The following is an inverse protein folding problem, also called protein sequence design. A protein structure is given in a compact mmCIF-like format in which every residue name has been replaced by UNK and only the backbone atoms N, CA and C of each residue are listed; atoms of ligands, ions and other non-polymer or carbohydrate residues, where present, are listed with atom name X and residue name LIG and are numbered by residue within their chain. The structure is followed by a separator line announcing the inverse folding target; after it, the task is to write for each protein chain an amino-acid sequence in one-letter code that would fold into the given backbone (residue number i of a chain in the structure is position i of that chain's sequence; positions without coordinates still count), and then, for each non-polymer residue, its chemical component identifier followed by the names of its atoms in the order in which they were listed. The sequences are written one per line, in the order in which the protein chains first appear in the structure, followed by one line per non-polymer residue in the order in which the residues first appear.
data_IF_477169862488
#
_entry.id   IF_477169862488
#
_cell.length_a   1.000
_cell.length_b   1.000
_cell.length_c   1.000
_cell.angle_alpha   90.00
_cell.angle_beta   90.00
_cell.angle_gamma   90.00
#
_symmetry.space_group_name_H-M   'P 1'
#
loop_
_entity.id
_entity.type
_entity.pdbx_description
1 polymer ?
#
# COMPACT_ATOMS: atom_id res chain seq x y z
N UNK A 1 -2.09 3.91 -26.15
CA UNK A 1 -1.94 3.73 -24.71
C UNK A 1 -2.18 3.42 -23.73
N UNK A 2 -1.45 3.39 -22.63
CA UNK A 2 -0.75 2.71 -21.26
C UNK A 2 -0.83 3.35 -20.63
N UNK A 3 -1.46 2.71 -19.36
CA UNK A 3 -1.75 3.47 -17.58
C UNK A 3 -1.36 2.21 -16.67
N UNK A 4 -0.25 3.18 -15.87
CA UNK A 4 0.17 2.61 -14.46
C UNK A 4 -0.93 1.81 -13.71
N UNK A 5 -1.99 2.89 -13.92
CA UNK A 5 -3.05 2.79 -13.03
C UNK A 5 -4.92 2.74 -13.54
N UNK A 6 -5.56 1.92 -13.25
CA UNK A 6 -6.63 2.26 -14.23
C UNK A 6 -7.60 3.42 -13.95
N UNK A 7 -7.42 4.74 -13.02
CA UNK A 7 -7.99 5.31 -12.53
C UNK A 7 -8.65 6.16 -13.31
N UNK A 8 -7.96 6.74 -14.35
CA UNK A 8 -8.62 7.99 -15.08
C UNK A 8 -9.79 6.95 -16.42
N UNK A 9 -9.79 6.04 -16.87
CA UNK A 9 -10.48 5.48 -17.53
C UNK A 9 -11.50 4.94 -17.03
N UNK A 10 -11.72 4.30 -15.85
CA UNK A 10 -12.52 3.26 -14.79
C UNK A 10 -13.77 4.49 -14.73
N UNK A 11 -12.83 5.86 -13.60
CA UNK A 11 -14.00 6.71 -13.58
C UNK A 11 -14.13 7.68 -14.63
N UNK A 12 -14.18 7.19 -15.61
CA UNK A 12 -14.31 8.99 -16.45
C UNK A 12 -15.27 9.74 -16.46
N UNK A 13 -16.33 9.35 -16.03
CA UNK A 13 -17.22 10.50 -15.62
C UNK A 13 -17.31 11.28 -14.46
N UNK A 14 -16.40 11.65 -13.88
CA UNK A 14 -15.90 11.89 -12.80
C UNK A 14 -14.40 12.57 -13.03
N UNK A 15 -13.19 11.70 -14.03
CA UNK A 15 -11.95 12.34 -13.99
C UNK A 15 -11.77 12.80 -15.56
N UNK A 16 -13.18 13.01 -16.48
CA UNK A 16 -13.13 13.79 -17.68
C UNK A 16 -12.13 13.18 -18.66
N UNK A 17 -11.47 12.27 -18.39
CA UNK A 17 -10.58 11.26 -19.30
C UNK A 17 -11.41 10.00 -19.86
N UNK A 18 -11.46 10.69 -21.34
CA UNK A 18 -12.10 9.64 -22.33
C UNK A 18 -10.53 8.69 -23.25
N UNK A 19 -10.88 7.91 -23.37
CA UNK A 19 -9.99 6.65 -24.59
C UNK A 19 -10.21 7.07 -26.14
N UNK A 20 -9.13 7.46 -26.27
CA UNK A 20 -9.48 7.04 -28.38
C UNK A 20 -9.79 5.76 -28.60
N UNK A 21 -11.14 5.54 -29.34
CA UNK A 21 -10.77 3.98 -30.35
C UNK A 21 -10.53 3.86 -30.99
N UNK A 22 -9.37 4.05 -31.67
CA UNK A 22 -8.80 3.80 -32.58
C UNK A 22 -7.41 3.49 -32.65
N UNK A 23 -6.92 3.12 -30.80
CA UNK A 23 -5.69 2.63 -30.85
C UNK A 23 -6.06 1.80 -29.36
N UNK A 24 -5.05 0.82 -29.15
CA UNK A 24 -4.82 -0.29 -28.28
C UNK A 24 -4.53 0.86 -26.48
N UNK A 25 -5.11 0.12 -25.76
CA UNK A 25 -5.06 1.02 -24.33
C UNK A 25 -4.82 -0.23 -23.56
N UNK A 26 -4.21 -0.27 -22.67
CA UNK A 26 -3.45 -1.44 -21.81
C UNK A 26 -2.92 -0.72 -20.51
N UNK A 27 -2.96 -1.41 -19.81
CA UNK A 27 -2.41 -1.17 -18.63
C UNK A 27 -1.11 -2.52 -18.00
N UNK A 28 0.11 -1.78 -17.11
CA UNK A 28 1.09 -2.39 -16.26
C UNK A 28 0.81 -1.82 -15.24
N UNK A 29 0.81 -2.31 -13.89
CA UNK A 29 0.64 -1.73 -12.79
C UNK A 29 1.34 -2.87 -11.75
N UNK A 30 2.67 -2.15 -11.30
CA UNK A 30 3.38 -2.49 -10.46
C UNK A 30 3.30 -1.98 -9.30
N UNK A 31 2.94 -3.27 -8.49
CA UNK A 31 2.63 -3.30 -7.00
C UNK A 31 3.62 -2.96 -5.95
N UNK A 32 3.66 -1.38 -6.24
CA UNK A 32 4.69 -0.53 -5.04
C UNK A 32 5.27 0.82 -5.16
N UNK A 33 5.45 1.62 -4.54
CA UNK A 33 6.24 2.45 -5.29
C UNK A 33 7.13 2.64 -6.21
N UNK A 34 7.29 3.90 -7.18
CA UNK A 34 8.26 3.86 -8.28
C UNK A 34 9.47 3.71 -7.89
N UNK A 35 9.94 3.93 -6.60
CA UNK A 35 11.17 3.68 -5.87
C UNK A 35 11.68 2.59 -5.59
N UNK A 36 10.52 1.61 -5.08
CA UNK A 36 10.61 0.44 -4.76
C UNK A 36 10.80 -0.61 -6.35
N UNK A 37 10.39 -0.26 -7.32
CA UNK A 37 10.45 -0.47 -8.61
C UNK A 37 11.88 -0.63 -9.30
N UNK A 38 12.26 1.02 -9.26
CA UNK A 38 13.66 0.89 -9.68
C UNK A 38 14.51 0.25 -8.76
N UNK A 39 14.33 0.24 -7.18
CA UNK A 39 15.71 0.11 -6.87
C UNK A 39 15.83 -1.75 -6.71
N UNK A 40 14.52 -2.38 -6.66
CA UNK A 40 14.90 -3.67 -7.36
C UNK A 40 15.06 -4.59 -8.68
N UNK A 41 15.01 -3.93 -9.59
CA UNK A 41 14.97 -3.60 -10.71
C UNK A 41 16.72 -3.38 -10.79
N UNK A 42 17.28 -2.55 -9.89
CA UNK A 42 18.62 -2.50 -10.12
C UNK A 42 19.29 -3.53 -9.47
N UNK A 43 18.68 -4.61 -8.59
CA UNK A 43 19.21 -5.28 -7.48
C UNK A 43 18.91 -6.58 -8.34
N UNK A 44 18.45 -6.29 -10.04
CA UNK A 44 17.93 -7.87 -10.86
C UNK A 44 16.60 -8.76 -10.20
N UNK A 45 16.37 -7.78 -9.12
CA UNK A 45 15.18 -8.26 -8.64
C UNK A 45 13.64 -7.75 -9.22
N UNK A 46 12.03 -7.84 -8.90
CA UNK A 46 11.24 -7.33 -9.88
C UNK A 46 10.06 -7.64 -8.47
N UNK A 47 9.67 -5.96 -8.65
CA UNK A 47 8.05 -6.39 -7.89
C UNK A 47 6.93 -7.28 -9.01
N UNK A 48 6.18 -7.53 -8.21
CA UNK A 48 4.79 -7.77 -8.85
C UNK A 48 4.20 -6.97 -9.54
N UNK A 49 3.26 -7.39 -10.95
CA UNK A 49 2.56 -6.36 -11.91
C UNK A 49 1.18 -6.63 -12.31
N UNK A 50 0.15 -6.23 -12.21
CA UNK A 50 -0.95 -6.66 -12.99
C UNK A 50 -0.68 -6.12 -13.93
N UNK A 51 -1.49 -6.68 -15.11
CA UNK A 51 -1.97 -6.11 -16.47
C UNK A 51 -3.28 -6.28 -16.76
N UNK A 52 -3.56 -5.48 -17.67
CA UNK A 52 -4.87 -5.23 -18.21
C UNK A 52 -4.65 -4.57 -19.23
N UNK A 53 -6.31 -5.35 -20.40
CA UNK A 53 -6.66 -4.52 -22.10
C UNK A 53 -7.94 -3.89 -21.36
N UNK A 54 -7.45 -2.71 -21.98
CA UNK A 54 -9.14 -2.04 -21.90
C UNK A 54 -9.78 -1.94 -23.51
N UNK A 55 -8.90 -2.02 -24.34
CA UNK A 55 -9.05 -1.81 -25.86
C UNK A 55 -8.15 -2.49 -26.68
N UNK A 56 -8.74 -3.26 -27.16
CA UNK A 56 -7.49 -3.98 -28.27
C UNK A 56 -7.78 -3.93 -29.83
N UNK A 57 -7.07 -2.82 -30.48
CA UNK A 57 -7.45 -2.16 -32.09
C UNK A 57 -6.46 -3.46 -32.58
N UNK A 58 -5.25 -3.74 -32.62
CA UNK A 58 -4.30 -4.29 -33.02
C UNK A 58 -4.25 -5.73 -33.20
N UNK A 59 -5.36 -6.21 -32.30
CA UNK A 59 -4.91 -7.92 -32.06
C UNK A 59 -3.73 -8.26 -31.23
N UNK A 60 -2.61 -7.38 -30.93
CA UNK A 60 -1.53 -7.56 -30.03
C UNK A 60 -1.38 -6.56 -28.46
N UNK A 61 -2.67 -6.18 -28.25
CA UNK A 61 -2.36 -5.46 -26.79
C UNK A 61 -2.05 -6.27 -25.85
N UNK A 62 -3.05 -7.29 -25.49
CA UNK A 62 -2.15 -8.53 -24.43
C UNK A 62 -0.62 -8.66 -24.57
N UNK A 63 -0.45 -8.49 -25.68
CA UNK A 63 1.67 -8.73 -25.72
C UNK A 63 2.27 -8.04 -25.45
N UNK A 64 1.86 -6.45 -26.16
CA UNK A 64 2.26 -5.18 -25.68
C UNK A 64 2.25 -5.19 -23.72
N UNK A 65 1.07 -5.31 -22.99
CA UNK A 65 1.02 -5.25 -21.80
C UNK A 65 2.25 -6.29 -21.31
N UNK A 66 1.88 -7.22 -21.40
CA UNK A 66 3.21 -8.52 -20.97
C UNK A 66 4.39 -7.81 -21.11
N UNK A 67 4.86 -7.34 -22.40
CA UNK A 67 6.02 -6.93 -22.86
C UNK A 67 6.34 -5.31 -22.06
N UNK A 68 5.43 -4.86 -21.76
CA UNK A 68 5.92 -3.42 -20.73
C UNK A 68 6.25 -4.19 -19.57
N UNK A 69 5.33 -5.20 -18.80
CA UNK A 69 5.96 -5.69 -17.50
C UNK A 69 7.32 -6.55 -17.54
N UNK A 70 7.56 -6.92 -18.69
CA UNK A 70 9.09 -7.55 -18.40
C UNK A 70 9.90 -6.62 -19.05
N UNK A 71 9.74 -5.41 -19.68
CA UNK A 71 10.67 -4.61 -19.83
C UNK A 71 10.72 -3.56 -18.91
N UNK A 72 9.84 -3.10 -17.79
CA UNK A 72 10.11 -2.84 -16.34
C UNK A 72 10.50 -3.34 -15.53
N UNK A 73 11.28 -4.80 -15.76
CA UNK A 73 11.58 -5.70 -14.75
C UNK A 73 10.36 -6.35 -13.29
N UNK A 74 9.13 -6.86 -13.86
CA UNK A 74 8.57 -7.15 -13.38
C UNK A 74 8.66 -8.49 -12.70
N UNK A 75 8.76 -8.54 -11.38
CA UNK A 75 8.97 -10.30 -10.83
C UNK A 75 8.13 -11.48 -11.79
N UNK A 76 7.32 -11.01 -11.56
CA UNK A 76 6.33 -11.96 -12.12
C UNK A 76 4.77 -10.79 -12.89
N UNK A 77 3.85 -11.14 -13.87
CA UNK A 77 2.20 -10.59 -13.98
C UNK A 77 1.65 -11.25 -14.04
N UNK A 78 0.39 -10.68 -13.64
CA UNK A 78 -0.52 -11.49 -13.63
C UNK A 78 -2.16 -10.35 -13.96
N UNK A 79 -2.87 -11.01 -14.84
CA UNK A 79 -3.81 -10.80 -15.71
C UNK A 79 -5.15 -9.95 -14.77
N UNK A 80 -5.52 -8.79 -15.37
CA UNK A 80 -6.77 -8.51 -14.45
C UNK A 80 -7.75 -7.21 -15.14
N UNK A 81 -8.50 -6.94 -15.07
CA UNK A 81 -9.20 -5.56 -15.50
C UNK A 81 -9.21 -4.61 -15.03
N UNK A 82 -9.41 -3.71 -15.75
CA UNK A 82 -8.83 -1.79 -15.31
C UNK A 82 -9.85 -1.64 -13.94
N UNK A 83 -10.93 -2.16 -13.84
CA UNK A 83 -11.81 -1.75 -12.41
C UNK A 83 -11.28 -2.95 -11.68
N UNK A 84 -11.02 -4.13 -11.77
CA UNK A 84 -10.39 -4.61 -10.52
C UNK A 84 -9.05 -4.25 -10.26
N UNK A 85 -8.18 -3.69 -11.08
CA UNK A 85 -7.30 -3.31 -11.13
C UNK A 85 -7.11 -1.98 -9.76
N UNK A 86 -7.86 -0.97 -10.34
CA UNK A 86 -8.28 0.08 -9.33
C UNK A 86 -9.03 -0.09 -8.09
N UNK A 87 -9.87 -0.95 -8.10
CA UNK A 87 -10.79 -1.39 -6.89
C UNK A 87 -9.91 -1.86 -5.79
N UNK A 88 -9.07 -2.90 -6.36
CA UNK A 88 -8.30 -3.70 -5.53
C UNK A 88 -6.97 -2.65 -5.02
N UNK A 89 -6.60 -1.90 -5.62
CA UNK A 89 -5.19 -0.55 -5.39
C UNK A 89 -5.78 0.02 -4.51
N UNK A 90 -6.91 1.14 -4.62
CA UNK A 90 -7.52 2.26 -4.11
C UNK A 90 -7.79 1.72 -2.81
N UNK A 91 -8.78 0.30 -2.82
CA UNK A 91 -8.63 -0.62 -1.63
C UNK A 91 -7.87 -0.76 -0.74
N UNK A 92 -6.66 -1.08 -0.94
CA UNK A 92 -5.46 -1.74 -0.78
C UNK A 92 -4.87 -0.74 0.41
N UNK A 93 -4.83 0.47 -0.59
CA UNK A 93 -3.66 1.64 -0.23
C UNK A 93 -4.54 2.27 1.20
N UNK A 94 -5.73 2.36 1.36
CA UNK A 94 -6.59 2.39 2.40
C UNK A 94 -6.84 1.70 3.37
N UNK A 95 -6.86 0.39 3.07
CA UNK A 95 -6.65 -0.54 4.09
C UNK A 95 -5.22 -1.13 4.65
N UNK A 96 -4.82 -2.45 4.41
CA UNK A 96 -3.59 -2.62 4.84
C UNK A 96 -2.17 -2.23 4.64
N UNK A 97 -2.60 -1.39 3.39
CA UNK A 97 -1.01 -1.00 2.94
C UNK A 97 -0.78 0.32 3.58
N UNK A 98 -1.28 1.43 3.77
CA UNK A 98 -1.02 2.50 4.20
C UNK A 98 -1.91 3.04 5.77
N UNK A 99 -3.29 3.40 5.30
CA UNK A 99 -3.46 3.65 6.01
C UNK A 99 -4.05 2.70 7.14
N UNK A 100 -4.49 1.69 7.09
CA UNK A 100 -5.28 0.77 8.34
C UNK A 100 -3.81 0.41 9.09
N UNK A 101 -2.81 0.29 8.59
CA UNK A 101 -1.31 -0.20 9.02
C UNK A 101 -0.81 1.18 9.92
N UNK A 102 -0.95 2.27 9.12
CA UNK A 102 -0.65 3.68 10.08
C UNK A 102 -1.77 3.42 11.17
N UNK A 103 -2.88 3.13 11.50
CA UNK A 103 -4.21 3.12 12.29
C UNK A 103 -3.49 2.76 13.28
N UNK A 104 -3.48 1.64 13.33
CA UNK A 104 -2.84 0.45 13.77
C UNK A 104 -1.53 0.58 14.96
N UNK A 105 -0.63 0.97 14.11
CA UNK A 105 0.77 1.29 14.90
C UNK A 105 0.06 2.85 15.55
N UNK A 106 -0.25 3.55 15.27
CA UNK A 106 -0.89 4.56 16.45
C UNK A 106 -1.14 4.15 17.97
N UNK A 107 -2.82 3.26 17.19
CA UNK A 107 -3.74 2.87 18.63
C UNK A 107 -2.65 2.36 19.57
N UNK A 108 -2.23 1.20 18.72
CA UNK A 108 -1.47 0.82 20.10
C UNK A 108 -0.17 1.38 20.69
N UNK A 109 0.44 2.23 20.15
CA UNK A 109 1.26 3.17 20.66
C UNK A 109 0.77 4.40 21.73
N UNK A 110 -0.26 5.14 21.30
CA UNK A 110 -1.04 5.69 22.28
C UNK A 110 -1.18 4.82 23.89
N UNK A 111 -1.83 3.48 23.53
CA UNK A 111 -2.02 3.11 24.79
C UNK A 111 -1.16 2.55 25.46
N UNK A 112 -0.09 2.48 25.02
CA UNK A 112 1.37 1.92 25.43
C UNK A 112 1.99 3.59 26.71
N UNK A 113 1.61 4.53 25.60
CA UNK A 113 2.14 5.87 26.25
C UNK A 113 1.32 5.83 27.55
N UNK A 114 0.29 5.98 27.08
CA UNK A 114 -0.63 6.08 28.07
C UNK A 114 -0.82 5.46 29.42
N UNK A 115 0.18 4.43 29.32
CA UNK A 115 0.30 3.45 30.67
C UNK A 115 1.93 3.30 31.07
N UNK A 116 2.42 4.65 31.04
CA UNK A 116 3.81 5.05 31.11
C UNK A 116 4.76 4.34 30.48
N UNK A 117 4.88 3.76 29.17
CA UNK A 117 5.94 3.20 28.50
C UNK A 117 6.68 4.54 27.56
N UNK A 118 7.98 4.16 27.90
CA UNK A 118 8.79 4.83 27.45
C UNK A 118 8.71 5.44 25.58
N UNK A 119 8.83 6.56 24.80
CA UNK A 119 8.87 6.70 23.32
C UNK A 119 9.27 5.79 22.68
N UNK A 120 10.24 5.09 23.03
CA UNK A 120 11.34 4.29 22.54
C UNK A 120 11.32 2.80 22.63
N UNK A 121 10.37 2.47 23.67
CA UNK A 121 9.63 1.28 24.11
C UNK A 121 8.73 1.38 23.56
N UNK A 122 7.74 1.66 23.25
CA UNK A 122 6.32 1.81 22.40
C UNK A 122 6.72 2.07 20.80
N UNK A 123 7.87 3.09 19.81
CA UNK A 123 8.13 2.51 19.31
C UNK A 123 8.98 1.17 18.65
N UNK A 124 9.39 0.85 19.60
CA UNK A 124 9.92 -0.62 19.64
C UNK A 124 8.75 -1.86 19.31
N UNK A 125 8.00 -1.97 20.13
CA UNK A 125 6.85 -2.93 20.54
C UNK A 125 6.19 -2.19 19.30
N UNK A 126 6.20 -2.14 18.68
CA UNK A 126 4.73 -1.20 17.90
C UNK A 126 5.49 -1.72 15.90
N UNK A 127 6.48 -0.37 15.85
CA UNK A 127 6.97 -0.67 14.38
C UNK A 127 8.03 -1.19 14.06
N UNK A 128 9.13 -0.90 15.52
CA UNK A 128 10.54 -1.66 14.97
C UNK A 128 10.28 -3.00 14.89
N UNK A 129 9.56 -3.41 15.70
CA UNK A 129 9.85 -5.32 15.90
C UNK A 129 9.43 -5.93 14.50
N UNK A 130 7.84 -4.94 14.30
CA UNK A 130 7.37 -5.24 13.10
C UNK A 130 8.22 -5.31 12.15
N UNK A 131 8.65 -4.13 11.89
CA UNK A 131 9.11 -3.79 10.20
C UNK A 131 10.72 -4.81 9.94
N UNK A 132 11.31 -4.90 11.27
CA UNK A 132 12.33 -5.61 11.15
C UNK A 132 13.01 -7.07 11.34
N UNK A 133 11.40 -7.86 11.81
CA UNK A 133 11.50 -9.15 12.30
C UNK A 133 10.19 -9.57 11.50
N UNK A 134 9.35 -9.30 12.47
CA UNK A 134 7.48 -10.16 12.02
C UNK A 134 7.43 -10.19 10.33
N UNK A 135 7.49 -8.84 9.84
CA UNK A 135 6.78 -8.65 8.76
C UNK A 135 7.69 -9.12 7.61
N UNK A 136 9.41 -9.48 7.83
CA UNK A 136 9.96 -9.62 6.89
C UNK A 136 9.86 -11.36 6.96
N UNK A 137 9.56 -11.73 7.99
CA UNK A 137 9.27 -13.19 7.60
C UNK A 137 7.57 -13.94 7.50
N UNK A 138 6.73 -12.72 7.34
CA UNK A 138 5.61 -13.15 6.67
C UNK A 138 5.83 -12.81 5.22
N UNK A 139 6.36 -11.76 5.02
CA UNK A 139 6.91 -11.90 3.94
C UNK A 139 7.51 -12.81 2.51
N UNK A 140 8.47 -13.60 3.64
CA UNK A 140 9.42 -14.24 3.30
C UNK A 140 8.60 -15.92 2.96
N UNK A 141 7.73 -16.06 4.19
CA UNK A 141 7.28 -17.33 4.09
C UNK A 141 6.04 -17.60 4.70
N UNK A 142 5.51 -16.97 5.12
CA UNK A 142 3.54 -16.79 5.22
C UNK A 142 3.38 -16.58 7.40
N UNK A 143 2.41 -16.59 7.68
CA UNK A 143 1.78 -16.16 8.10
C UNK A 143 2.25 -16.96 9.55
N UNK A 144 2.05 -18.66 8.96
CA UNK A 144 2.04 -19.86 9.97
C UNK A 144 3.61 -19.76 9.69
N UNK A 145 4.37 -19.35 9.74
CA UNK A 145 5.95 -19.48 9.79
C UNK A 145 6.60 -18.27 10.50
N UNK A 146 5.92 -17.32 10.57
CA UNK A 146 5.79 -15.90 11.58
C UNK A 146 5.78 -16.85 12.55
N UNK A 147 4.56 -17.03 12.74
CA UNK A 147 4.10 -17.83 14.52
C UNK A 147 4.61 -19.09 14.88
N UNK A 148 5.38 -19.79 13.96
CA UNK A 148 5.87 -20.76 14.29
C UNK A 148 7.55 -20.47 14.88
N UNK A 149 7.76 -19.41 14.18
CA UNK A 149 9.46 -18.63 14.57
C UNK A 149 9.13 -18.09 15.94
N UNK A 150 8.03 -17.69 16.40
CA UNK A 150 7.94 -16.83 18.22
C UNK A 150 7.40 -18.24 18.88
N UNK A 151 8.12 -17.18 20.27
CA UNK A 151 7.56 -18.31 21.57
C UNK A 151 6.40 -18.72 21.65
N UNK A 152 6.20 -19.76 22.92
CA UNK A 152 4.67 -20.51 22.72
C UNK A 152 3.60 -19.45 23.27
N UNK A 153 4.17 -18.53 24.38
CA UNK A 153 3.45 -17.27 25.07
C UNK A 153 2.61 -16.67 23.40
N UNK A 154 3.95 -15.54 22.69
CA UNK A 154 3.63 -14.89 21.32
C UNK A 154 2.15 -15.78 20.59
N UNK A 155 2.66 -16.73 20.17
CA UNK A 155 2.18 -17.51 19.12
C UNK A 155 0.48 -17.65 19.43
N UNK A 156 0.67 -18.49 20.94
CA UNK A 156 -0.83 -18.10 21.56
C UNK A 156 -1.66 -17.18 21.56
N UNK A 157 -1.00 -16.25 22.33
CA UNK A 157 -1.83 -15.04 22.02
C UNK A 157 -2.37 -14.45 21.09
N UNK A 158 -1.44 -14.16 19.91
CA UNK A 158 -1.50 -13.76 18.32
C UNK A 158 -2.70 -14.34 17.72
N UNK A 159 -2.52 -15.86 17.89
CA UNK A 159 -3.81 -16.94 17.54
C UNK A 159 -5.22 -16.47 18.32
N UNK A 160 -5.63 -16.19 20.05
CA UNK A 160 -6.70 -15.79 20.28
C UNK A 160 -7.14 -14.21 20.03
N UNK A 161 -6.07 -13.28 20.06
CA UNK A 161 -7.03 -12.18 19.46
C UNK A 161 -6.54 -11.33 18.23
N UNK A 162 -6.71 -13.06 17.14
CA UNK A 162 -6.84 -12.60 15.92
C UNK A 162 -8.10 -12.50 15.66
N UNK A 163 -9.08 -13.29 15.72
CA UNK A 163 -10.64 -13.15 15.60
C UNK A 163 -11.14 -11.78 15.66
N UNK A 164 -11.02 -11.22 17.26
CA UNK A 164 -11.21 -9.83 17.85
C UNK A 164 -10.71 -8.55 16.61
N UNK A 165 -9.54 -9.37 16.30
CA UNK A 165 -9.16 -7.79 15.47
C UNK A 165 -10.07 -7.31 14.16
N UNK A 166 -9.95 -9.23 13.21
CA UNK A 166 -10.86 -9.32 11.61
C UNK A 166 -11.99 -9.17 12.64
N UNK A 167 -12.77 -9.08 13.13
CA UNK A 167 -14.37 -8.61 13.26
C UNK A 167 -14.45 -7.53 13.94
N UNK A 168 -13.41 -6.68 14.31
CA UNK A 168 -13.49 -5.11 14.15
C UNK A 168 -13.41 -4.56 13.12
N UNK A 169 -12.40 -5.00 12.41
CA UNK A 169 -12.25 -4.37 10.90
C UNK A 169 -12.88 -4.76 9.54
N UNK A 170 -13.26 -5.95 9.72
CA UNK A 170 -13.72 -6.50 8.40
C UNK A 170 -15.19 -4.92 8.22
N UNK A 171 -16.08 -4.49 9.10
CA UNK A 171 -16.98 -3.97 8.73
C UNK A 171 -16.17 -2.45 8.24
N UNK A 172 -15.03 -2.07 8.75
CA UNK A 172 -13.96 -0.98 8.26
C UNK A 172 -13.90 -1.49 6.71
N UNK A 173 -13.29 -2.39 6.26
CA UNK A 173 -12.82 -3.06 4.99
C UNK A 173 -13.90 -2.99 3.96
N UNK A 174 -15.25 -3.43 4.41
CA UNK A 174 -16.32 -3.19 3.51
C UNK A 174 -16.66 -2.18 3.24
N UNK A 175 -16.69 -0.73 4.28
CA UNK A 175 -17.12 0.38 4.10
C UNK A 175 -15.93 1.18 3.20
N UNK A 176 -14.77 0.67 3.01
CA UNK A 176 -13.63 1.46 2.49
C UNK A 176 -14.17 0.51 0.80
N UNK A 177 -14.57 -0.82 0.24
CA UNK A 177 -14.45 -1.14 -0.68
C UNK A 177 -15.29 -0.85 -1.13
N UNK A 178 -16.86 -0.53 -0.34
CA UNK A 178 -17.81 0.09 -1.10
C UNK A 178 -17.75 1.35 -1.71
N UNK A 179 -16.74 2.26 -0.92
CA UNK A 179 -16.50 3.91 -1.13
C UNK A 179 -15.47 3.87 -1.97
N UNK A 180 -14.98 2.50 -2.36
CA UNK A 180 -13.87 2.81 -3.71
C UNK A 180 -14.76 2.94 -4.88
N UNK A 181 -15.33 1.50 -4.73
CA UNK A 181 -16.25 1.06 -6.01
C UNK A 181 -17.24 2.21 -6.53
N UNK A 182 -18.31 3.04 -5.17
CA UNK A 182 -18.88 3.55 -5.74
C UNK A 182 -18.82 5.24 -6.26
N UNK A 183 -17.41 5.36 -6.45
CA UNK A 183 -16.84 6.39 -6.69
C UNK A 183 -16.47 7.67 -5.27
N UNK A 184 -16.86 7.41 -4.59
CA UNK A 184 -16.87 8.61 -3.62
C UNK A 184 -15.39 8.70 -3.25
N UNK A 185 -14.81 7.80 -3.01
CA UNK A 185 -13.39 8.02 -2.83
C UNK A 185 -12.63 8.48 -3.89
N UNK A 186 -12.39 8.51 -5.24
CA UNK A 186 -12.29 8.95 -6.32
C UNK A 186 -12.53 10.60 -6.16
N UNK A 187 -13.89 10.85 -6.13
CA UNK A 187 -14.78 11.70 -6.26
C UNK A 187 -14.18 13.21 -5.19
N UNK A 188 -13.73 12.02 -3.71
CA UNK A 188 -13.07 13.41 -2.49
C UNK A 188 -11.21 13.24 -3.04
N UNK A 189 -10.84 12.30 -3.85
CA UNK A 189 -9.58 12.73 -4.17
C UNK A 189 -9.20 13.78 -4.96
N UNK A 190 -10.40 13.53 -6.33
CA UNK A 190 -10.33 14.73 -7.07
C UNK A 190 -10.50 16.19 -6.49
N UNK A 191 -11.42 16.28 -5.65
CA UNK A 191 -12.08 17.79 -5.31
C UNK A 191 -10.66 17.77 -3.94
N UNK A 192 -9.85 17.58 -3.19
CA UNK A 192 -8.57 17.46 -2.61
C UNK A 192 -7.68 18.09 -3.19
N UNK A 193 -7.41 17.36 -4.18
CA UNK A 193 -5.98 17.46 -5.35
C UNK A 193 -6.20 18.83 -6.58
N UNK A 194 -7.52 19.01 -6.72
CA UNK A 194 -8.08 20.14 -7.04
C UNK A 194 -8.04 21.30 -6.01
N UNK A 195 -7.49 21.55 -5.13
CA UNK A 195 -7.81 22.93 -4.52
C UNK A 195 -6.89 23.40 -4.95
N UNK A 196 -7.21 25.08 -4.59
CA UNK A 196 -5.94 26.17 -5.13
C UNK A 196 -4.90 26.02 -4.06
N UNK A 197 -5.15 25.88 -2.57
CA UNK A 197 -3.97 26.06 -1.90
C UNK A 197 -3.80 24.31 -2.03
N UNK A 198 -3.82 23.11 -2.32
CA UNK A 198 -3.59 21.89 -2.16
C UNK A 198 -2.34 21.69 -1.31
N UNK A 199 -1.32 22.14 -2.20
CA UNK A 199 -0.08 21.57 -1.78
C UNK A 199 0.27 22.65 -0.11
N UNK A 200 -0.34 23.65 -0.17
CA UNK A 200 -0.44 24.02 1.52
C UNK A 200 -0.50 23.30 2.34
N UNK A 201 -1.64 22.55 2.31
CA UNK A 201 -3.01 21.47 3.25
C UNK A 201 -1.94 20.32 3.28
N UNK A 202 -1.50 19.86 2.21
CA UNK A 202 -0.79 18.58 1.96
C UNK A 202 0.49 18.58 2.94
N UNK A 203 1.38 19.78 2.83
CA UNK A 203 2.60 19.73 3.90
C UNK A 203 2.31 20.28 4.79
N UNK A 204 1.24 20.42 5.61
CA UNK A 204 0.65 20.93 7.02
C UNK A 204 0.06 19.50 7.56
N UNK A 205 -0.30 18.53 6.75
CA UNK A 205 -0.54 17.00 6.97
C UNK A 205 0.38 16.08 7.23
N UNK A 206 1.58 16.48 6.39
CA UNK A 206 2.94 15.58 6.64
C UNK A 206 3.67 16.24 7.76
N UNK A 207 3.33 17.79 7.69
CA UNK A 207 4.38 18.45 9.10
C UNK A 207 3.38 17.74 10.53
N UNK A 208 2.53 17.57 10.62
CA UNK A 208 1.84 16.92 11.54
C UNK A 208 2.07 15.47 11.56
N UNK A 209 2.13 14.47 10.91
CA UNK A 209 2.44 13.29 10.68
C UNK A 209 4.25 13.41 11.35
N UNK A 210 4.87 14.09 10.39
CA UNK A 210 6.55 14.33 10.90
C UNK A 210 6.75 14.15 12.37
N UNK A 211 5.91 15.26 13.42
CA UNK A 211 6.02 15.91 14.24
C UNK A 211 5.85 14.69 15.29
N UNK A 212 4.77 14.02 14.82
CA UNK A 212 4.33 12.85 15.80
C UNK A 212 5.27 12.42 16.63
N UNK A 213 5.04 11.94 18.03
CA UNK A 213 6.03 11.09 18.66
C UNK A 213 6.43 9.69 18.53
N UNK A 214 5.51 8.69 18.19
CA UNK A 214 6.07 7.97 17.39
C UNK A 214 6.87 7.70 16.23
N UNK A 215 6.56 9.05 14.90
CA UNK A 215 7.89 8.95 14.16
C UNK A 215 9.14 9.60 14.30
N UNK A 216 9.24 10.52 15.47
CA UNK A 216 10.21 11.66 16.01
C UNK A 216 11.69 9.94 16.72
N UNK A 217 10.69 9.20 17.62
CA UNK A 217 11.01 8.12 18.40
C UNK A 217 11.45 7.56 17.49
N UNK A 218 10.99 7.18 16.69
CA UNK A 218 11.56 6.39 14.94
C UNK A 218 12.47 6.47 14.23
N UNK A 219 12.65 8.03 13.86
CA UNK A 219 13.87 8.94 13.33
C UNK A 219 15.05 8.32 13.96
N UNK A 220 15.04 8.53 15.90
CA UNK A 220 16.36 7.87 16.41
C UNK A 220 16.43 6.52 16.68
N UNK A 221 15.21 5.62 16.67
CA UNK A 221 15.75 4.51 16.41
C UNK A 221 16.45 3.95 15.23
N UNK A 222 15.75 4.62 13.98
CA UNK A 222 16.69 4.33 12.70
C UNK A 222 18.02 4.34 12.56
N UNK A 223 17.98 5.91 13.15
CA UNK A 223 19.70 6.15 13.07
C UNK A 223 20.48 5.58 13.68
N UNK A 224 20.22 4.52 15.03
CA UNK A 224 20.65 3.76 15.53
C UNK A 224 21.74 2.02 14.90
N UNK A 225 20.70 1.80 13.96
CA UNK A 225 21.04 1.07 13.00
C UNK A 225 22.24 0.86 12.36
N UNK A 226 23.01 -0.42 12.31
CA UNK A 226 24.12 -0.89 12.00
C UNK A 226 24.81 -0.25 10.40
N UNK A 227 23.47 -0.83 9.46
CA UNK A 227 23.26 -0.40 8.20
C UNK A 227 23.57 1.63 7.58
N UNK A 228 23.32 1.96 8.83
CA UNK A 228 23.26 3.32 8.43
C UNK A 228 24.68 3.81 9.13
N UNK A 229 25.39 2.96 9.54
CA UNK A 229 26.95 4.29 10.03
C UNK A 229 27.66 3.63 8.59
N UNK A 230 27.00 3.88 7.38
CA UNK A 230 28.22 3.46 6.60
C UNK A 230 28.16 5.18 5.51
#
# INVERSE_FOLDING_TARGET
MYFSHGFSPVFKDLTKVDVPKDIDVILCAPKGSGRTVRSLFREGRGINSSFAVYQDVTGKAEEKAVALGVAIGSGYLYKTTFEKEVYSDLYGERGCLMGGIHGMFLAQYEVLRERGHSPSEAFNETVEEATQSLYPLIGANGMDWMFEACSTTARRGAIDWTPKFKDALKPVFNSLYDSVKDGSETKRSLEYNGQKNYREQYNAEMDEIRNMEIWRAGKAVRSLRPENQK
#
